data_IF_002091665799
#
_entry.id   IF_002091665799
#
_cell.length_a   1.000
_cell.length_b   1.000
_cell.length_c   1.000
_cell.angle_alpha   90.00
_cell.angle_beta   90.00
_cell.angle_gamma   90.00
#
_symmetry.space_group_name_H-M   'P 1'
#
loop_
_entity.id
_entity.type
_entity.pdbx_description
1 polymer ?
#
# COMPACT_ATOMS: atom_id res chain seq x y z
N UNK A 1 31.93 -25.59 18.13
CA UNK A 1 31.72 -24.69 16.82
C UNK A 1 30.00 -24.95 16.95
N UNK A 2 29.34 -23.31 17.06
CA UNK A 2 28.09 -23.20 17.69
C UNK A 2 27.50 -22.32 16.10
N UNK A 3 26.81 -23.44 15.65
CA UNK A 3 26.77 -22.93 14.27
C UNK A 3 25.64 -21.56 14.68
N UNK A 4 25.61 -20.30 14.08
CA UNK A 4 25.01 -19.45 14.04
C UNK A 4 23.09 -19.20 13.86
N UNK A 5 22.42 -19.28 14.59
CA UNK A 5 21.06 -19.48 14.58
C UNK A 5 20.91 -18.58 13.39
N UNK A 6 20.62 -19.06 12.54
CA UNK A 6 19.74 -17.82 11.54
C UNK A 6 18.68 -17.31 12.11
N UNK A 7 18.38 -15.99 11.64
CA UNK A 7 17.43 -15.05 12.35
C UNK A 7 15.99 -15.59 11.97
N UNK A 8 15.33 -16.17 12.83
CA UNK A 8 14.21 -17.23 12.32
C UNK A 8 13.13 -16.09 11.43
N UNK A 9 12.72 -16.84 10.25
CA UNK A 9 11.74 -16.23 9.39
C UNK A 9 10.42 -15.84 9.92
N UNK A 10 10.07 -14.94 10.08
CA UNK A 10 8.49 -14.65 10.69
C UNK A 10 8.07 -15.18 9.64
N UNK A 11 7.05 -16.16 9.45
CA UNK A 11 6.51 -16.63 8.87
C UNK A 11 5.23 -15.80 8.42
N UNK A 12 4.05 -15.15 9.32
CA UNK A 12 3.58 -14.28 9.71
C UNK A 12 3.34 -13.06 8.39
N UNK A 13 4.65 -12.55 8.32
CA UNK A 13 4.54 -11.59 7.08
C UNK A 13 4.42 -12.01 6.08
N UNK A 14 4.95 -13.04 5.94
CA UNK A 14 4.91 -13.91 4.42
C UNK A 14 3.50 -14.51 4.09
N UNK A 15 2.76 -15.05 5.07
CA UNK A 15 1.25 -15.43 5.18
C UNK A 15 -0.03 -13.84 4.68
N UNK A 16 0.40 -12.89 5.34
CA UNK A 16 0.08 -11.44 5.53
C UNK A 16 -0.20 -11.16 4.24
N UNK A 17 1.27 -11.12 3.64
CA UNK A 17 1.80 -10.14 2.32
C UNK A 17 1.08 -11.37 1.51
N UNK A 18 0.78 -12.71 1.31
CA UNK A 18 0.26 -13.72 -0.04
C UNK A 18 -1.25 -13.48 0.10
N UNK A 19 -2.42 -13.42 1.22
CA UNK A 19 -3.34 -12.77 1.62
C UNK A 19 -3.63 -11.32 1.04
N UNK A 20 -2.81 -10.53 1.19
CA UNK A 20 -3.19 -9.79 0.55
C UNK A 20 -3.17 -9.45 -0.67
N UNK A 21 -1.99 -9.79 -1.44
CA UNK A 21 -2.11 -9.98 -2.92
C UNK A 21 -3.21 -11.00 -3.46
N UNK A 22 -3.41 -12.08 -2.66
CA UNK A 22 -4.44 -13.05 -3.18
C UNK A 22 -6.27 -11.64 -3.05
N UNK A 23 -6.16 -10.84 -1.83
CA UNK A 23 -7.27 -10.56 -1.81
C UNK A 23 -7.46 -9.12 -2.82
N UNK A 24 -6.62 -9.10 -2.81
CA UNK A 24 -6.10 -7.91 -4.32
C UNK A 24 -6.26 -8.45 -5.54
N UNK A 25 -5.95 -9.63 -5.44
CA UNK A 25 -6.43 -10.38 -6.78
C UNK A 25 -7.69 -9.97 -7.28
N UNK A 26 -8.91 -10.84 -6.16
CA UNK A 26 -10.11 -11.33 -6.44
C UNK A 26 -10.59 -9.48 -6.30
N UNK A 27 -10.11 -8.85 -5.59
CA UNK A 27 -11.10 -7.03 -5.51
C UNK A 27 -11.21 -6.29 -6.80
N UNK A 28 -9.81 -7.38 -7.69
CA UNK A 28 -9.70 -6.55 -9.43
C UNK A 28 -10.73 -7.42 -10.27
N UNK A 29 -11.36 -8.36 -9.86
CA UNK A 29 -12.33 -8.57 -10.55
C UNK A 29 -13.86 -9.23 -10.49
N UNK A 30 -14.17 -7.84 -10.01
CA UNK A 30 -15.46 -7.21 -9.10
C UNK A 30 -16.94 -8.28 -9.81
N UNK A 31 -17.60 -8.78 -9.38
CA UNK A 31 -18.86 -9.29 -9.45
C UNK A 31 -19.19 -10.80 -9.28
N UNK A 32 -18.02 -11.17 -8.45
CA UNK A 32 -17.62 -12.66 -8.17
C UNK A 32 -18.00 -13.12 -6.17
N UNK A 33 -18.73 -14.02 -5.89
CA UNK A 33 -18.88 -14.09 -4.52
C UNK A 33 -17.63 -13.76 -3.51
N UNK A 34 -16.76 -14.11 -4.26
CA UNK A 34 -15.39 -14.40 -3.38
C UNK A 34 -15.35 -12.44 -3.25
N UNK A 35 -15.60 -11.58 -3.94
CA UNK A 35 -15.20 -10.33 -4.00
C UNK A 35 -16.32 -9.73 -2.19
N UNK A 36 -17.45 -10.39 -2.19
CA UNK A 36 -17.83 -10.32 -1.04
C UNK A 36 -17.48 -10.87 0.59
N UNK A 37 -16.38 -11.48 0.26
CA UNK A 37 -14.84 -12.02 1.00
C UNK A 37 -14.01 -11.20 1.33
N UNK A 38 -13.74 -10.45 0.35
CA UNK A 38 -12.60 -9.43 0.94
C UNK A 38 -12.67 -8.51 1.82
N UNK A 39 -11.61 -8.01 2.35
CA UNK A 39 -11.33 -7.30 2.74
C UNK A 39 -11.42 -5.50 3.41
N UNK A 40 -12.29 -5.32 1.73
CA UNK A 40 -12.65 -3.99 1.92
C UNK A 40 -13.91 -3.82 1.99
N UNK A 41 -14.77 -5.28 2.31
CA UNK A 41 -16.38 -4.80 3.00
C UNK A 41 -16.12 -4.96 4.38
N UNK A 42 -15.32 -5.33 5.23
CA UNK A 42 -15.32 -4.99 6.55
C UNK A 42 -14.75 -4.16 7.14
N UNK A 43 -14.81 -2.76 6.80
CA UNK A 43 -14.08 -1.68 6.73
C UNK A 43 -13.33 -0.95 5.87
N UNK A 44 -13.05 0.28 6.76
CA UNK A 44 -12.70 1.86 5.67
C UNK A 44 -11.49 1.56 4.60
N UNK A 45 -10.50 1.02 5.57
CA UNK A 45 -9.30 0.29 4.83
C UNK A 45 -9.52 -1.31 3.97
N UNK A 46 -8.80 -1.50 2.73
CA UNK A 46 -8.57 -2.83 2.11
C UNK A 46 -7.44 -3.19 2.25
N UNK A 47 -6.92 -4.55 1.35
CA UNK A 47 -5.62 -4.78 1.21
C UNK A 47 -4.24 -3.94 0.64
N UNK A 48 -4.58 -3.00 -0.26
CA UNK A 48 -3.90 -2.38 -0.66
C UNK A 48 -3.22 -1.43 0.75
N UNK A 49 -3.84 -0.96 1.91
CA UNK A 49 -3.25 -0.61 2.98
C UNK A 49 -2.08 -1.28 3.85
N UNK A 50 -2.94 -3.14 4.06
CA UNK A 50 -2.18 -3.82 4.35
C UNK A 50 -1.15 -4.09 3.41
N UNK A 51 -0.82 -3.99 2.45
CA UNK A 51 0.25 -4.69 1.17
C UNK A 51 1.11 -3.59 1.64
N UNK A 52 0.79 -1.92 1.50
CA UNK A 52 1.57 -1.12 2.25
C UNK A 52 2.62 -1.28 3.07
N UNK A 53 1.96 -1.08 4.36
CA UNK A 53 2.38 -1.53 5.54
C UNK A 53 3.44 -2.24 5.53
N UNK A 54 3.19 -3.46 5.31
CA UNK A 54 3.53 -4.95 5.34
C UNK A 54 4.85 -4.50 4.57
N UNK A 55 4.87 -3.81 3.03
CA UNK A 55 6.31 -3.62 2.78
C UNK A 55 6.91 -3.03 3.12
N UNK A 56 6.77 -1.87 3.83
CA UNK A 56 7.23 -0.92 4.70
C UNK A 56 8.02 -2.11 5.76
N UNK A 57 7.71 -2.62 6.45
CA UNK A 57 8.29 -3.69 7.17
C UNK A 57 9.07 -5.07 6.71
N UNK A 58 8.97 -5.44 5.63
CA UNK A 58 9.91 -5.93 4.81
C UNK A 58 11.02 -5.71 4.35
N UNK A 59 10.83 -4.10 4.01
CA UNK A 59 12.33 -3.79 3.72
C UNK A 59 13.27 -2.95 4.65
N UNK A 60 12.16 -3.23 6.21
CA UNK A 60 13.48 -2.97 7.19
C UNK A 60 13.42 -4.32 7.97
N UNK A 61 13.33 -5.37 7.35
CA UNK A 61 13.73 -6.56 7.72
C UNK A 61 14.76 -7.47 6.87
N UNK A 62 14.42 -6.59 5.35
CA UNK A 62 15.91 -7.28 4.50
C UNK A 62 16.87 -6.19 4.15
N UNK A 63 16.84 -5.10 4.87
CA UNK A 63 17.92 -3.71 4.45
C UNK A 63 18.26 -3.35 5.79
N UNK A 64 17.07 -3.24 6.97
CA UNK A 64 17.44 -2.61 8.19
C UNK A 64 18.90 -3.02 8.70
N UNK A 65 19.38 -4.05 8.71
CA UNK A 65 20.67 -4.48 9.60
C UNK A 65 21.75 -4.14 8.90
N UNK A 66 21.93 -4.04 7.24
CA UNK A 66 22.71 -4.23 6.30
C UNK A 66 22.88 -2.86 6.01
N UNK A 67 22.15 -1.78 6.29
CA UNK A 67 21.81 -0.35 6.13
C UNK A 67 23.18 0.52 6.92
N UNK A 68 24.22 -0.39 7.21
CA UNK A 68 25.33 0.34 8.12
C UNK A 68 26.11 1.63 6.94
N UNK A 69 27.02 2.50 8.18
CA UNK A 69 28.20 3.24 7.49
C UNK A 69 29.48 2.13 6.69
N UNK A 70 29.56 2.61 5.10
CA UNK A 70 30.46 1.72 4.52
C UNK A 70 29.31 0.89 3.38
N UNK A 71 28.18 0.32 3.64
CA UNK A 71 27.32 -0.49 3.48
C UNK A 71 26.24 0.00 2.79
N UNK A 72 25.87 1.43 2.64
CA UNK A 72 24.46 2.17 2.16
C UNK A 72 24.16 2.08 0.69
N UNK A 73 25.63 2.05 -0.26
CA UNK A 73 25.54 2.22 -1.18
C UNK A 73 24.88 1.01 -2.03
N UNK A 74 25.64 -0.49 -1.51
CA UNK A 74 25.13 -1.60 -1.94
C UNK A 74 23.60 -1.71 -1.88
N UNK A 75 23.47 -1.54 -0.23
CA UNK A 75 22.49 -1.35 -0.12
C UNK A 75 20.67 -0.98 -0.75
N UNK A 76 21.28 0.46 -0.95
CA UNK A 76 20.67 1.63 -2.18
C UNK A 76 20.12 0.66 -3.60
N UNK A 77 21.24 0.63 -4.07
CA UNK A 77 21.66 -0.35 -5.55
C UNK A 77 20.44 -1.49 -5.59
N UNK A 78 20.57 -2.17 -4.06
CA UNK A 78 19.71 -3.44 -4.51
C UNK A 78 18.35 -2.91 -4.48
N UNK A 79 17.87 -2.09 -3.78
CA UNK A 79 16.31 -1.30 -3.45
C UNK A 79 16.10 -0.96 -4.60
N UNK A 80 16.89 -0.11 -5.38
CA UNK A 80 16.76 0.29 -6.69
C UNK A 80 16.85 -0.26 -7.80
N UNK A 81 17.03 -1.06 -7.79
CA UNK A 81 17.30 -2.45 -8.79
C UNK A 81 16.11 -3.11 -8.84
N UNK A 82 15.58 -3.45 -7.39
CA UNK A 82 14.03 -4.23 -7.32
C UNK A 82 12.99 -2.70 -7.57
N UNK A 83 13.34 -1.76 -7.93
CA UNK A 83 12.36 -0.88 -8.26
C UNK A 83 12.09 -0.82 -9.68
N UNK A 84 13.50 -1.03 -10.11
CA UNK A 84 13.41 -0.89 -11.67
C UNK A 84 12.82 -2.33 -12.26
N UNK A 85 12.97 -3.39 -11.29
CA UNK A 85 11.89 -4.46 -11.82
C UNK A 85 10.61 -4.22 -11.60
N UNK A 86 10.44 -3.42 -10.82
CA UNK A 86 8.60 -3.22 -10.55
C UNK A 86 8.38 -2.49 -11.16
N UNK A 87 8.92 -1.61 -11.80
CA UNK A 87 8.52 -0.79 -13.13
C UNK A 87 8.61 -1.65 -14.69
N UNK A 88 9.60 -2.42 -15.02
CA UNK A 88 9.67 -3.06 -15.75
C UNK A 88 8.89 -4.37 -16.15
N UNK A 89 7.97 -4.52 -15.03
CA UNK A 89 7.18 -5.48 -14.73
C UNK A 89 5.53 -5.13 -14.59
N UNK A 90 5.71 -3.30 -13.94
CA UNK A 90 4.29 -2.83 -14.48
C UNK A 90 4.14 -2.82 -15.57
N UNK A 91 5.15 -1.85 -16.91
CA UNK A 91 4.99 -1.54 -17.96
C UNK A 91 4.52 -3.16 -18.82
N UNK A 92 5.29 -4.25 -18.78
CA UNK A 92 5.21 -4.99 -19.52
C UNK A 92 3.91 -5.92 -18.99
N UNK A 93 2.98 -5.52 -18.01
CA UNK A 93 2.00 -5.89 -17.67
C UNK A 93 0.78 -5.24 -17.68
N UNK A 94 1.19 -3.89 -18.22
CA UNK A 94 0.11 -2.77 -18.67
C UNK A 94 -0.07 -3.50 -20.31
N UNK A 95 1.48 -3.63 -21.16
CA UNK A 95 0.83 -4.07 -22.73
C UNK A 95 0.23 -4.96 -22.29
N UNK A 96 0.52 -6.30 -21.79
CA UNK A 96 -0.23 -7.10 -21.85
C UNK A 96 -1.84 -6.98 -21.57
N UNK A 97 -2.12 -6.37 -20.86
CA UNK A 97 -3.74 -6.04 -20.39
C UNK A 97 -4.19 -6.01 -21.69
N UNK A 98 -3.40 -4.32 -21.98
CA UNK A 98 -4.05 -3.27 -23.36
C UNK A 98 -3.91 -4.48 -24.32
N UNK A 99 -3.31 -5.36 -24.51
CA UNK A 99 -3.33 -6.28 -25.72
C UNK A 99 -4.45 -7.23 -25.68
N UNK A 100 -4.73 -7.62 -24.32
CA UNK A 100 -5.91 -8.51 -24.39
C UNK A 100 -7.19 -7.87 -24.54
N UNK A 101 -7.18 -7.09 -24.06
CA UNK A 101 -8.73 -5.56 -24.01
C UNK A 101 -8.56 -5.40 -25.42
N UNK A 102 -7.65 -5.07 -26.72
CA UNK A 102 -7.80 -4.49 -28.37
C UNK A 102 -8.03 -5.46 -28.62
N UNK A 103 -7.46 -6.88 -28.01
CA UNK A 103 -7.88 -8.43 -29.01
C UNK A 103 -8.92 -8.78 -28.99
N UNK A 104 -10.17 -8.50 -27.68
CA UNK A 104 -11.55 -8.73 -27.30
C UNK A 104 -12.45 -7.88 -27.89
N UNK A 105 -12.07 -6.57 -27.87
CA UNK A 105 -12.43 -5.45 -28.69
C UNK A 105 -12.67 -5.97 -30.00
N UNK A 106 -11.40 -6.45 -30.77
CA UNK A 106 -11.54 -6.90 -32.67
C UNK A 106 -12.19 -8.15 -32.81
N UNK A 107 -11.19 -9.38 -32.09
CA UNK A 107 -12.12 -10.45 -32.30
C UNK A 107 -13.27 -11.21 -31.72
N UNK A 108 -13.73 -10.19 -30.39
CA UNK A 108 -14.74 -10.64 -29.94
C UNK A 108 -16.13 -10.05 -29.85
N UNK A 109 -15.84 -8.61 -30.96
CA UNK A 109 -16.32 -7.72 -31.71
C UNK A 109 -17.28 -7.11 -30.20
N UNK A 110 -16.45 -6.66 -29.10
CA UNK A 110 -16.49 -6.18 -27.88
C UNK A 110 -15.78 -4.88 -28.09
N UNK A 111 -16.23 -3.98 -29.24
CA UNK A 111 -15.33 -2.09 -28.50
C UNK A 111 -15.86 -1.60 -27.84
N UNK A 112 -16.91 -2.30 -26.50
CA UNK A 112 -17.58 -1.72 -25.45
C UNK A 112 -16.03 -2.05 -24.34
N UNK A 113 -15.18 -2.77 -24.84
CA UNK A 113 -13.79 -2.84 -23.64
C UNK A 113 -13.02 -1.68 -23.59
N UNK A 114 -12.72 -1.11 -24.56
CA UNK A 114 -11.62 -0.44 -25.16
C UNK A 114 -12.35 1.21 -24.06
N UNK A 115 -13.51 0.82 -23.57
CA UNK A 115 -14.08 1.86 -22.45
C UNK A 115 -13.74 1.73 -21.11
N UNK A 116 -13.18 0.24 -20.66
CA UNK A 116 -13.00 -0.06 -19.50
C UNK A 116 -11.65 0.55 -19.04
N UNK A 117 -11.74 0.59 -17.50
CA UNK A 117 -9.93 0.48 -16.92
C UNK A 117 -9.41 1.83 -17.39
N UNK A 118 -9.58 2.98 -17.96
CA UNK A 118 -8.63 3.80 -18.46
C UNK A 118 -7.91 3.49 -19.87
N UNK A 119 -8.37 2.35 -20.20
CA UNK A 119 -8.27 2.79 -21.86
C UNK A 119 -8.35 3.40 -22.99
N UNK A 120 -9.93 3.43 -22.76
CA UNK A 120 -10.51 4.99 -24.01
C UNK A 120 -9.59 5.94 -23.90
N UNK A 121 -8.38 6.76 -23.36
CA UNK A 121 -7.38 7.71 -23.64
C UNK A 121 -6.45 6.75 -25.24
N UNK A 122 -5.99 5.79 -24.51
CA UNK A 122 -4.86 4.97 -25.75
C UNK A 122 -5.68 5.18 -27.31
N UNK A 123 -7.04 4.76 -27.15
CA UNK A 123 -7.28 5.09 -28.79
C UNK A 123 -7.79 6.61 -28.91
N UNK A 124 -8.25 7.65 -28.00
CA UNK A 124 -8.46 8.95 -28.55
C UNK A 124 -6.44 9.75 -28.81
N UNK A 125 -6.07 9.78 -28.09
CA UNK A 125 -4.52 10.39 -27.86
C UNK A 125 -3.25 9.23 -28.00
N UNK A 126 -2.92 8.11 -28.56
CA UNK A 126 -2.34 7.29 -28.49
C UNK A 126 -0.55 7.80 -28.00
N UNK A 127 -0.03 9.24 -28.87
CA UNK A 127 1.27 8.89 -28.40
C UNK A 127 1.51 9.69 -26.60
N UNK A 128 0.17 10.90 -26.49
CA UNK A 128 0.22 11.34 -24.86
C UNK A 128 0.13 10.42 -24.34
N UNK A 129 -0.64 9.11 -24.29
CA UNK A 129 -0.73 7.78 -23.45
C UNK A 129 0.54 7.10 -23.22
N UNK A 130 0.86 6.89 -24.39
CA UNK A 130 2.77 6.02 -24.83
C UNK A 130 3.37 6.64 -23.43
N UNK A 131 3.60 8.10 -23.64
CA UNK A 131 4.33 8.91 -23.09
C UNK A 131 3.53 9.06 -21.24
N UNK A 132 2.56 8.72 -20.91
CA UNK A 132 1.99 8.98 -19.75
C UNK A 132 2.48 7.19 -19.20
N UNK A 133 1.95 5.96 -19.87
CA UNK A 133 2.27 4.80 -19.03
C UNK A 133 4.01 4.66 -19.03
N UNK A 134 5.39 5.06 -19.97
CA UNK A 134 6.26 5.28 -19.56
C UNK A 134 6.91 5.98 -18.51
N UNK A 135 6.03 7.05 -18.16
CA UNK A 135 6.31 8.12 -17.31
C UNK A 135 5.64 7.74 -16.04
N UNK A 136 4.70 6.49 -16.02
CA UNK A 136 3.77 6.24 -15.00
C UNK A 136 2.66 7.11 -14.37
N UNK A 137 2.47 7.98 -15.11
CA UNK A 137 1.32 9.04 -15.48
C UNK A 137 -0.31 8.56 -16.00
N UNK A 138 -0.12 7.82 -16.65
CA UNK A 138 -1.44 7.35 -17.52
C UNK A 138 -1.09 5.51 -16.56
N UNK A 139 -1.80 5.28 -15.76
CA UNK A 139 -2.41 4.34 -14.75
C UNK A 139 -3.57 3.72 -15.42
N UNK A 140 -3.86 2.33 -15.74
CA UNK A 140 -5.10 1.38 -15.85
C UNK A 140 -5.22 1.57 -14.64
N UNK A 141 -6.78 1.42 -14.39
CA UNK A 141 -7.91 0.52 -13.31
C UNK A 141 -6.39 -0.54 -13.09
N UNK A 142 -6.71 -0.92 -11.93
CA UNK A 142 -6.47 -1.88 -11.21
C UNK A 142 -4.87 -2.27 -10.81
N UNK A 143 -4.32 -1.10 -11.79
CA UNK A 143 -2.42 -1.36 -12.14
C UNK A 143 -1.68 -0.40 -11.31
N UNK A 144 -2.21 -0.12 -10.20
CA UNK A 144 -1.99 1.28 -9.83
C UNK A 144 -0.66 0.90 -8.34
N UNK A 145 -0.92 0.10 -7.94
CA UNK A 145 -0.24 -1.13 -6.71
C UNK A 145 1.35 -0.85 -6.78
N UNK A 146 1.78 -1.49 -8.13
CA UNK A 146 3.14 -1.37 -8.72
C UNK A 146 4.13 -0.47 -8.56
N UNK A 147 3.32 0.77 -9.28
CA UNK A 147 3.79 2.06 -9.57
C UNK A 147 4.46 2.61 -8.09
N UNK A 148 3.36 2.85 -7.35
CA UNK A 148 3.32 3.40 -5.80
C UNK A 148 4.57 2.73 -5.06
N UNK A 149 4.49 1.49 -5.02
CA UNK A 149 5.38 0.47 -4.73
C UNK A 149 7.04 0.83 -5.11
N UNK A 150 7.02 1.13 -6.35
CA UNK A 150 8.20 0.97 -6.85
C UNK A 150 8.70 3.23 -6.40
N UNK A 151 7.82 3.57 -6.85
CA UNK A 151 8.11 4.85 -5.86
C UNK A 151 8.46 5.10 -4.30
N UNK A 152 7.76 4.14 -3.90
CA UNK A 152 8.31 3.98 -1.98
C UNK A 152 9.44 3.22 -2.06
N UNK A 153 10.31 2.42 -3.09
CA UNK A 153 11.23 1.65 -2.73
C UNK A 153 12.72 2.38 -3.42
N UNK A 154 12.02 3.51 -4.35
CA UNK A 154 12.91 4.55 -4.57
C UNK A 154 13.54 5.37 -3.46
N UNK A 155 12.14 5.98 -2.61
CA UNK A 155 12.58 6.87 -1.52
C UNK A 155 13.11 5.82 -0.60
N UNK A 156 13.06 4.56 -0.37
CA UNK A 156 13.75 3.72 0.93
C UNK A 156 14.35 3.97 1.54
N UNK A 157 16.04 4.04 0.00
CA UNK A 157 16.69 4.23 1.30
C UNK A 157 16.96 5.24 2.18
N UNK A 158 16.50 6.74 2.03
CA UNK A 158 16.34 7.98 2.38
C UNK A 158 15.79 7.32 3.71
N UNK A 159 14.26 7.01 3.57
CA UNK A 159 13.36 6.63 4.57
C UNK A 159 14.59 5.66 5.95
N UNK A 160 14.90 4.46 4.87
CA UNK A 160 15.94 3.76 6.04
C UNK A 160 17.38 4.65 6.87
N UNK A 161 17.45 5.82 5.76
CA UNK A 161 18.42 6.53 7.06
C UNK A 161 17.65 7.41 8.11
N UNK A 162 17.08 8.05 7.83
CA UNK A 162 16.26 8.96 8.94
C UNK A 162 15.40 8.45 10.10
N UNK A 163 15.04 7.26 9.43
CA UNK A 163 14.21 6.26 10.51
C UNK A 163 14.99 5.92 11.38
N UNK A 164 16.74 5.18 10.94
CA UNK A 164 17.53 4.55 11.77
C UNK A 164 18.35 5.70 12.69
N UNK A 165 17.83 6.99 12.21
CA UNK A 165 18.72 7.92 13.02
C UNK A 165 17.74 8.44 13.84
N UNK A 166 16.76 8.94 13.64
CA UNK A 166 15.77 9.68 14.13
C UNK A 166 14.55 9.24 14.21
N UNK A 167 13.98 7.58 14.51
CA UNK A 167 13.03 7.26 14.29
C UNK A 167 11.14 8.52 14.25
N UNK A 168 11.26 8.91 15.95
CA UNK A 168 10.01 9.69 15.76
C UNK A 168 10.22 11.16 14.86
N UNK A 169 11.54 12.11 15.16
CA UNK A 169 11.33 12.99 13.92
C UNK A 169 11.26 12.35 12.79
N UNK A 170 11.93 11.64 12.36
CA UNK A 170 10.90 11.25 10.70
C UNK A 170 9.45 10.85 10.72
N UNK A 171 9.02 9.78 11.45
CA UNK A 171 7.77 9.75 11.33
C UNK A 171 6.73 10.89 11.30
N UNK A 172 7.54 12.08 12.74
CA UNK A 172 6.80 13.29 12.31
C UNK A 172 6.69 14.09 10.89
N UNK A 173 7.78 14.02 10.40
CA UNK A 173 8.18 14.61 9.03
C UNK A 173 7.00 13.92 8.20
N UNK A 174 7.65 12.66 7.81
CA UNK A 174 6.48 11.80 7.01
C UNK A 174 5.30 11.88 7.12
N UNK A 175 4.70 12.59 8.85
CA UNK A 175 3.31 12.66 8.74
C UNK A 175 3.01 14.24 8.48
N UNK A 176 4.04 15.26 8.39
CA UNK A 176 3.60 16.44 8.05
C UNK A 176 3.35 16.28 6.18
N UNK A 177 4.62 15.47 5.73
CA UNK A 177 4.18 15.62 4.12
C UNK A 177 2.67 14.94 3.75
N UNK A 178 2.58 14.08 4.26
CA UNK A 178 1.00 13.24 4.07
C UNK A 178 -0.07 14.66 4.65
N UNK A 179 0.14 15.35 5.52
CA UNK A 179 -1.04 16.07 5.88
C UNK A 179 -0.66 16.94 5.14
N UNK A 180 0.04 17.81 4.57
CA UNK A 180 0.49 18.87 3.29
C UNK A 180 0.29 18.32 2.30
N UNK A 181 0.42 17.48 2.00
CA UNK A 181 -0.01 16.50 0.26
C UNK A 181 -1.60 16.48 -0.19
N UNK A 182 -1.85 15.55 1.51
CA UNK A 182 -3.72 15.66 1.72
C UNK A 182 -4.45 16.99 1.91
N UNK A 183 -3.99 18.09 2.24
CA UNK A 183 -4.59 19.25 2.48
C UNK A 183 -4.68 20.24 1.14
N UNK A 184 -3.50 20.57 0.76
CA UNK A 184 -3.26 21.24 -0.76
C UNK A 184 -3.58 20.09 -1.90
N UNK A 185 -3.52 18.73 -2.03
CA UNK A 185 -3.63 17.94 -3.06
C UNK A 185 -2.53 17.30 -3.50
N UNK A 186 -1.36 17.52 -3.29
CA UNK A 186 -0.10 17.31 -4.17
C UNK A 186 0.24 16.24 -3.99
N UNK A 187 -0.01 15.55 -5.65
CA UNK A 187 0.71 14.32 -5.61
C UNK A 187 0.71 14.37 -7.42
N UNK A 188 1.83 13.35 -7.95
CA UNK A 188 1.93 13.42 -9.06
C UNK A 188 0.21 13.26 -9.96
N UNK A 189 1.02 13.82 -11.22
CA UNK A 189 -0.34 14.11 -12.21
C UNK A 189 -0.55 12.57 -13.04
N UNK A 190 -1.71 12.49 -12.84
CA UNK A 190 -2.60 11.91 -13.85
C UNK A 190 -2.62 11.45 -15.44
N UNK A 191 -1.34 11.77 -16.23
CA UNK A 191 -0.98 12.73 -16.93
C UNK A 191 -1.18 11.36 -18.36
N UNK A 192 -2.17 11.44 -19.42
CA UNK A 192 -2.75 12.87 -20.22
C UNK A 192 -3.67 13.07 -19.45
N UNK A 193 -4.82 12.60 -18.48
CA UNK A 193 -5.86 12.74 -18.33
C UNK A 193 -5.79 13.61 -17.04
N UNK A 194 -7.02 14.21 -16.59
CA UNK A 194 -6.70 15.29 -15.52
C UNK A 194 -6.79 14.45 -14.10
N UNK A 195 -6.32 15.19 -12.85
CA UNK A 195 -6.27 14.60 -11.70
C UNK A 195 -4.77 14.08 -11.14
N UNK A 196 -5.03 12.89 -10.08
CA UNK A 196 -3.31 12.48 -10.01
C UNK A 196 -3.41 11.14 -9.79
N UNK A 197 -2.41 10.59 -9.31
CA UNK A 197 -2.02 8.77 -9.38
C UNK A 197 -2.83 8.47 -8.31
N UNK A 198 -3.64 7.79 -8.51
CA UNK A 198 -4.38 7.20 -7.59
C UNK A 198 -4.28 6.87 -6.38
N UNK A 199 -2.81 6.01 -5.82
CA UNK A 199 -2.38 6.20 -5.03
C UNK A 199 -1.08 6.86 -4.90
N UNK A 200 -1.32 8.08 -4.02
CA UNK A 200 -0.17 9.31 -3.84
C UNK A 200 0.97 8.83 -3.11
N UNK A 201 2.43 8.71 -3.93
CA UNK A 201 3.45 8.53 -2.72
C UNK A 201 3.60 9.03 -1.71
N UNK A 202 3.24 10.28 -1.83
CA UNK A 202 3.57 11.39 -1.24
C UNK A 202 2.59 11.36 0.04
N UNK A 203 1.62 10.56 0.42
CA UNK A 203 0.66 10.25 1.60
C UNK A 203 0.73 8.62 1.75
N UNK A 204 1.03 7.74 0.56
CA UNK A 204 1.24 6.31 1.31
C UNK A 204 2.66 6.42 1.77
N UNK A 205 3.64 7.13 1.24
CA UNK A 205 4.80 6.46 2.38
C UNK A 205 4.27 6.89 4.15
N UNK A 206 3.81 7.59 4.26
CA UNK A 206 3.45 7.14 5.84
C UNK A 206 3.18 6.11 6.17
N UNK A 207 2.01 5.20 5.72
CA UNK A 207 2.18 3.86 5.79
C UNK A 207 2.89 3.13 6.23
N UNK A 208 3.87 2.90 4.67
CA UNK A 208 5.01 2.18 4.37
C UNK A 208 5.96 2.53 6.11
N UNK A 209 6.67 3.92 5.92
CA UNK A 209 6.99 4.40 7.34
C UNK A 209 6.78 4.12 8.57
N UNK A 210 5.31 3.87 8.80
CA UNK A 210 4.96 3.60 10.16
C UNK A 210 5.80 2.08 9.88
N UNK A 211 5.29 0.85 9.15
CA UNK A 211 5.78 -0.15 8.97
C UNK A 211 7.38 -0.56 9.16
N UNK A 212 8.24 0.40 8.33
CA UNK A 212 9.05 0.29 8.56
C UNK A 212 10.02 0.70 10.01
N UNK A 213 9.84 1.60 10.77
CA UNK A 213 10.19 2.16 11.83
C UNK A 213 9.50 0.97 12.84
N UNK A 214 8.40 0.40 12.72
CA UNK A 214 7.92 -0.12 13.74
C UNK A 214 9.07 -1.66 13.94
N UNK A 215 9.13 -2.49 12.47
CA UNK A 215 10.19 -3.46 12.54
C UNK A 215 11.67 -3.07 12.89
N UNK A 216 12.25 -1.61 12.88
CA UNK A 216 13.46 -1.26 13.21
C UNK A 216 13.54 -0.86 14.70
N UNK A 217 12.30 -0.67 15.50
CA UNK A 217 11.91 -0.29 16.79
C UNK A 217 12.31 -1.84 17.70
N UNK A 218 11.82 -2.64 16.85
CA UNK A 218 11.48 -4.21 17.99
C UNK A 218 12.87 -4.46 17.02
N UNK A 219 13.52 -4.59 16.49
CA UNK A 219 15.02 -5.07 16.38
C UNK A 219 15.90 -4.37 17.08
N UNK A 220 15.61 -3.27 17.12
CA UNK A 220 16.34 -2.67 19.06
C UNK A 220 16.72 -2.75 20.26
N UNK A 221 15.60 -3.75 20.15
CA UNK A 221 14.83 -4.31 21.40
C UNK A 221 13.63 -3.81 22.14
N UNK A 222 13.35 -2.72 20.94
CA UNK A 222 12.16 -1.99 21.57
C UNK A 222 10.40 -3.23 21.65
N UNK A 223 9.22 -2.66 22.11
CA UNK A 223 8.24 -3.58 22.54
C UNK A 223 7.35 -2.75 21.72
N UNK A 224 6.40 -3.32 21.05
CA UNK A 224 4.87 -2.58 20.80
C UNK A 224 4.01 -2.85 22.08
N UNK A 225 3.76 -1.50 22.46
CA UNK A 225 3.05 -1.15 24.31
C UNK A 225 1.73 -1.79 23.87
N UNK A 226 1.31 -2.82 24.71
CA UNK A 226 0.57 -3.67 24.45
C UNK A 226 -0.57 -3.41 25.44
N UNK A 227 -1.80 -2.12 25.22
CA UNK A 227 -2.77 -1.40 26.55
C UNK A 227 -4.33 -1.67 26.24
N UNK A 228 -4.58 -2.30 27.50
CA UNK A 228 -6.27 -2.99 27.36
C UNK A 228 -7.54 -1.75 27.03
N UNK A 229 -6.52 -0.31 27.01
CA UNK A 229 -7.73 0.70 26.60
C UNK A 229 -7.89 1.03 24.90
N UNK A 230 -6.58 0.93 25.02
CA UNK A 230 -5.93 0.91 22.97
C UNK A 230 -6.59 -0.23 22.34
N UNK A 231 -6.60 -2.00 22.91
CA UNK A 231 -7.12 -2.71 22.40
C UNK A 231 -8.83 -2.41 22.12
N UNK A 232 -9.25 -1.62 23.15
CA UNK A 232 -10.99 -1.73 23.44
C UNK A 232 -11.07 -0.24 22.69
N UNK A 233 -10.50 0.27 22.35
CA UNK A 233 -10.35 1.59 21.13
C UNK A 233 -10.45 1.13 19.71
N UNK A 234 -8.95 0.56 19.55
CA UNK A 234 -9.11 -0.24 18.56
C UNK A 234 -9.74 -1.12 17.82
N UNK A 235 -10.81 -1.73 18.72
CA UNK A 235 -12.05 -3.53 18.65
C UNK A 235 -12.71 -2.17 18.86
N UNK A 236 -13.09 -1.42 19.00
CA UNK A 236 -14.24 -0.60 18.89
C UNK A 236 -14.68 0.40 17.53
N UNK A 237 -13.46 1.07 17.14
CA UNK A 237 -13.27 1.28 15.90
C UNK A 237 -13.41 0.51 14.75
N UNK A 238 -12.64 -0.61 14.77
CA UNK A 238 -12.81 -1.43 13.85
C UNK A 238 -14.46 -2.27 13.74
N UNK A 239 -15.10 -2.66 14.75
CA UNK A 239 -16.72 -2.99 14.73
C UNK A 239 -17.42 -1.25 14.84
N UNK A 240 -16.63 -0.54 15.01
CA UNK A 240 -17.99 0.66 13.96
C UNK A 240 -17.48 0.94 12.79
N UNK A 241 -16.44 0.58 12.26
CA UNK A 241 -15.86 1.09 10.53
C UNK A 241 -16.67 -0.35 9.93
N UNK A 242 -16.79 -1.41 10.66
CA UNK A 242 -17.68 -3.13 9.95
C UNK A 242 -19.29 -2.43 9.66
N UNK A 243 -19.72 -1.97 10.63
CA UNK A 243 -21.37 -1.62 10.83
C UNK A 243 -21.53 -0.15 9.90
N UNK A 244 -20.48 0.71 10.05
CA UNK A 244 -20.95 1.91 9.47
C UNK A 244 -20.57 1.29 7.57
N UNK A 245 -19.76 0.91 7.17
CA UNK A 245 -19.62 0.21 5.60
C UNK A 245 -20.80 -0.01 5.42
N UNK A 246 -21.55 -0.78 5.75
CA UNK A 246 -23.15 -1.83 5.62
C UNK A 246 -24.10 -1.17 5.81
N UNK A 247 -23.98 0.44 6.46
CA UNK A 247 -24.89 1.70 7.16
C UNK A 247 -25.01 2.29 5.77
N UNK A 248 -26.37 3.00 5.70
CA UNK A 248 -26.86 4.13 4.46
C UNK A 248 -25.85 5.52 4.33
N UNK A 249 -24.99 5.48 5.86
CA UNK A 249 -24.23 6.06 5.89
C UNK A 249 -22.83 6.16 5.06
N UNK A 250 -22.93 4.90 4.81
CA UNK A 250 -21.48 4.65 3.62
C UNK A 250 -21.38 5.52 2.23
N UNK A 251 -20.59 6.27 1.85
CA UNK A 251 -20.56 6.98 0.88
C UNK A 251 -20.75 8.78 0.95
N UNK A 252 -21.25 9.17 2.37
CA UNK A 252 -21.71 10.24 2.90
C UNK A 252 -20.14 10.92 3.17
N UNK A 253 -19.56 11.46 2.42
CA UNK A 253 -18.04 11.95 2.55
C UNK A 253 -18.52 13.44 3.57
N UNK A 254 -18.04 13.74 4.19
CA UNK A 254 -18.12 15.22 4.77
C UNK A 254 -18.96 15.85 5.28
N UNK A 255 -19.38 15.23 6.62
CA UNK A 255 -20.35 16.10 7.41
C UNK A 255 -19.66 17.54 8.27
N UNK A 256 -18.41 17.81 7.71
CA UNK A 256 -17.65 18.66 8.62
C UNK A 256 -16.56 19.79 7.46
N UNK A 257 -16.84 19.92 6.25
CA UNK A 257 -16.25 20.82 5.66
C UNK A 257 -14.71 20.54 5.84
N UNK A 258 -14.52 19.24 6.36
CA UNK A 258 -12.86 19.68 6.68
C UNK A 258 -11.98 18.80 5.39
N UNK A 259 -10.59 19.40 5.22
CA UNK A 259 -10.04 18.39 3.68
C UNK A 259 -10.29 16.75 3.69
N UNK A 260 -10.15 16.61 2.81
CA UNK A 260 -10.46 15.41 2.35
C UNK A 260 -9.67 13.92 2.85
N UNK A 261 -7.75 14.70 3.25
CA UNK A 261 -7.48 13.52 4.14
C UNK A 261 -8.13 13.74 5.45
N UNK A 262 -8.47 14.27 5.97
CA UNK A 262 -8.94 14.43 7.18
C UNK A 262 -10.42 13.61 7.78
N UNK A 263 -10.88 13.77 6.39
CA UNK A 263 -12.55 12.83 6.48
C UNK A 263 -12.59 12.28 5.40
N UNK A 264 -14.06 11.54 5.03
CA UNK A 264 -14.05 10.71 3.77
C UNK A 264 -13.10 9.48 4.32
N UNK A 265 -13.54 8.69 2.45
CA UNK A 265 -12.74 7.54 2.73
C UNK A 265 -11.73 7.86 1.37
N UNK A 266 -10.92 8.62 0.96
CA UNK A 266 -10.41 8.57 -0.41
C UNK A 266 -9.43 7.94 0.37
N UNK A 267 -8.56 7.41 -1.08
CA UNK A 267 -7.83 6.45 -1.13
C UNK A 267 -6.41 7.01 -1.96
N UNK A 268 -6.44 8.42 -2.68
CA UNK A 268 -5.25 8.97 -3.04
C UNK A 268 -5.00 9.67 -2.03
N UNK A 269 -5.55 9.94 -1.42
CA UNK A 269 -4.15 10.88 -0.22
C UNK A 269 -4.41 10.21 1.31
N UNK A 270 -4.74 8.72 1.32
CA UNK A 270 -4.89 8.05 2.25
C UNK A 270 -5.31 8.57 3.36
N UNK A 271 -6.81 8.99 3.25
CA UNK A 271 -7.72 9.36 4.32
C UNK A 271 -7.29 8.59 5.69
N UNK A 272 -7.61 10.21 6.84
CA UNK A 272 -7.59 9.52 7.94
C UNK A 272 -7.88 9.00 8.88
N UNK A 273 -9.37 8.33 8.74
CA UNK A 273 -10.35 7.41 8.96
C UNK A 273 -9.83 5.95 8.09
N UNK A 274 -9.23 5.92 7.44
CA UNK A 274 -8.52 4.71 6.50
C UNK A 274 -7.57 4.57 6.94
N UNK A 275 -6.57 5.05 7.41
CA UNK A 275 -5.10 5.30 8.01
C UNK A 275 -5.31 4.63 9.52
N UNK A 276 -6.49 5.23 10.17
CA UNK A 276 -6.46 4.83 11.67
C UNK A 276 -6.74 2.80 11.48
N UNK A 277 -7.76 3.00 10.19
CA UNK A 277 -8.59 1.69 10.25
C UNK A 277 -7.14 0.51 10.19
N UNK A 278 -6.30 0.95 8.79
CA UNK A 278 -5.48 -0.15 9.00
C UNK A 278 -4.59 -0.68 10.23
N UNK A 279 -3.98 0.80 10.77
CA UNK A 279 -3.45 0.95 11.61
C UNK A 279 -4.22 0.28 13.49
N UNK A 280 -5.51 0.17 13.72
CA UNK A 280 -6.13 -0.27 14.26
C UNK A 280 -6.27 -1.73 14.02
N UNK A 281 -6.60 -2.60 13.04
CA UNK A 281 -6.47 -3.83 12.68
C UNK A 281 -5.23 -4.27 12.98
N UNK A 282 -4.01 -3.77 12.64
CA UNK A 282 -2.12 -4.58 12.57
C UNK A 282 -2.42 -3.85 13.91
N UNK A 283 -2.47 -3.14 14.96
CA UNK A 283 -2.69 -3.68 16.18
C UNK A 283 -3.64 -4.30 17.27
N UNK A 284 -4.30 -4.85 16.74
CA UNK A 284 -5.01 -5.88 17.42
C UNK A 284 -4.51 -7.09 16.82
N UNK A 285 -4.05 -7.17 15.60
CA UNK A 285 -3.42 -8.64 15.18
C UNK A 285 -2.29 -8.54 15.91
N UNK A 286 -1.39 -8.12 16.00
CA UNK A 286 -0.33 -7.82 17.30
C UNK A 286 -0.78 -7.96 19.05
N UNK A 287 -1.27 -7.45 19.14
CA UNK A 287 -1.90 -7.35 20.76
C UNK A 287 -2.51 -8.73 20.83
N UNK A 288 -2.77 -9.26 20.42
CA UNK A 288 -3.85 -10.75 20.62
C UNK A 288 -3.21 -11.87 19.54
N UNK A 289 -1.91 -12.62 20.71
CA UNK A 289 -1.64 -13.56 20.34
C UNK A 289 -2.02 -14.69 19.47
N UNK A 290 -3.66 -14.62 20.24
CA UNK A 290 -4.35 -16.39 19.17
C UNK A 290 -4.39 -15.92 17.56
N UNK A 291 -4.70 -14.59 17.43
CA UNK A 291 -4.74 -14.25 16.48
C UNK A 291 -3.45 -13.83 15.30
N UNK A 292 -2.65 -13.55 15.98
CA UNK A 292 -0.83 -13.87 15.33
C UNK A 292 -0.55 -14.97 15.43
N UNK A 293 -0.81 -16.17 16.11
CA UNK A 293 -0.10 -17.45 15.77
C UNK A 293 -1.27 -18.23 14.95
N UNK A 294 -2.19 -17.74 14.61
CA UNK A 294 -3.11 -18.48 13.13
C UNK A 294 -2.22 -18.52 11.91
N UNK A 295 -1.69 -17.37 12.27
CA UNK A 295 -0.52 -16.92 10.97
C UNK A 295 0.54 -17.41 10.80
N UNK A 296 1.01 -18.35 11.56
CA UNK A 296 2.26 -18.56 12.32
C UNK A 296 2.46 -20.40 11.49
N UNK A 297 2.88 -20.68 10.14
CA UNK A 297 2.93 -21.92 9.78
C UNK A 297 4.03 -22.60 10.46
N UNK A 298 4.28 -23.79 10.44
CA UNK A 298 5.14 -24.67 11.20
C UNK A 298 6.71 -24.93 10.40
N UNK A 299 7.76 -25.13 10.35
CA UNK A 299 8.93 -25.28 9.74
C UNK A 299 8.25 -26.61 8.93
N UNK A 300 7.94 -26.59 7.48
CA UNK A 300 8.18 -27.66 6.68
C UNK A 300 9.84 -27.45 6.15
#
# INVERSE_FOLDING_TARGET
>A
MTMPVSPERDTRIDVFRALALLTIFVDHVPGTVFEALTYKNFGFSDAAEAFVLISGMSVALAYGTKFQPGNRLIATLKMWRRAGVLYVTHIVTTMVVMAIFCAAAVFAKRPDLLTLINIEPLVRNPPQVLVGIVTLGHQLGYNNILPVYAALLLMAPAFLLFISYRPLAALAVSAALWLVAGIYQIAPPNYPEPGFWFLNPLSWQLLFNIGMASVLHVRRGGTIPVNRWLVGVAAAYVLTALVWVHSPLWGHVSWLDLPVVLTGFDKTFLSLPRLLHILAMSYLVVALPFVSNLFRTGRD
#
